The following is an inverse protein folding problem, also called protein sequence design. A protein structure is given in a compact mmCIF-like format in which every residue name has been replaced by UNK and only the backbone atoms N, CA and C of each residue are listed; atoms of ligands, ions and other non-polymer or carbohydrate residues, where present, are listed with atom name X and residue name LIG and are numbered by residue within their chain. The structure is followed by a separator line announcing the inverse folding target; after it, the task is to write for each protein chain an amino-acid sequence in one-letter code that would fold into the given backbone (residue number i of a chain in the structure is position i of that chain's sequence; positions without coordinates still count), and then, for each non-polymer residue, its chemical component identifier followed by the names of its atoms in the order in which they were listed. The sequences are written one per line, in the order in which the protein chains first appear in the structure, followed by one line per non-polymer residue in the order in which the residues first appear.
data_IF_905160329743
#
_entry.id   IF_905160329743
#
_cell.length_a   1.000
_cell.length_b   1.000
_cell.length_c   1.000
_cell.angle_alpha   90.00
_cell.angle_beta   90.00
_cell.angle_gamma   90.00
#
_symmetry.space_group_name_H-M   'P 1'
#
loop_
_entity.id
_entity.type
_entity.pdbx_description
1 polymer ?
#
# COMPACT_ATOMS: atom_id res chain seq x y z
N UNK A 1 13.83 -16.38 18.58
CA UNK A 1 13.42 -15.31 18.18
C UNK A 1 13.67 -15.07 16.48
N UNK A 2 12.91 -14.86 15.27
CA UNK A 2 13.28 -14.83 14.35
C UNK A 2 13.08 -15.62 12.80
N UNK A 3 11.84 -16.32 12.63
CA UNK A 3 11.45 -16.99 11.25
C UNK A 3 12.09 -15.16 10.40
N UNK A 4 12.55 -15.50 9.89
CA UNK A 4 13.17 -14.24 9.04
C UNK A 4 12.04 -14.87 7.76
N UNK A 5 10.87 -13.55 7.90
CA UNK A 5 10.35 -13.46 6.83
C UNK A 5 10.83 -13.15 5.71
N UNK A 6 11.46 -14.20 4.60
CA UNK A 6 12.13 -13.95 3.76
C UNK A 6 10.62 -13.46 2.48
N UNK A 7 10.11 -12.14 2.16
CA UNK A 7 9.51 -12.19 1.20
C UNK A 7 10.34 -12.14 -0.14
N UNK A 8 9.95 -12.72 -1.24
CA UNK A 8 10.35 -12.67 -2.33
C UNK A 8 9.90 -11.19 -2.88
N UNK A 9 10.43 -10.44 -3.68
CA UNK A 9 10.27 -9.57 -4.47
C UNK A 9 8.98 -8.94 -5.25
N UNK A 10 9.05 -10.15 -5.80
CA UNK A 10 7.59 -10.54 -6.53
C UNK A 10 6.20 -10.55 -5.68
N UNK A 11 6.32 -11.38 -4.39
CA UNK A 11 5.51 -10.94 -3.81
C UNK A 11 4.62 -9.67 -2.75
N UNK A 12 5.87 -9.00 -2.52
CA UNK A 12 5.91 -7.33 -2.21
C UNK A 12 5.17 -6.65 -3.47
N UNK A 13 5.79 -6.64 -4.94
CA UNK A 13 5.34 -6.32 -6.21
C UNK A 13 3.93 -6.44 -6.45
N UNK A 14 3.53 -8.00 -5.96
CA UNK A 14 2.50 -8.19 -6.18
C UNK A 14 1.21 -7.60 -5.07
N UNK A 15 2.23 -7.87 -3.64
CA UNK A 15 1.65 -6.94 -2.75
C UNK A 15 1.18 -5.57 -3.06
N UNK A 16 1.65 -4.69 -3.76
CA UNK A 16 2.17 -2.70 -3.68
C UNK A 16 1.12 -3.19 -4.41
N UNK A 17 1.09 -3.63 -5.72
CA UNK A 17 0.02 -3.92 -6.88
C UNK A 17 -1.19 -3.90 -6.54
N UNK A 18 -1.80 -4.74 -6.04
CA UNK A 18 -3.02 -4.99 -5.09
C UNK A 18 -3.67 -4.07 -3.80
N UNK A 19 -2.70 -3.35 -3.38
CA UNK A 19 -2.79 -2.58 -2.82
C UNK A 19 -3.60 -1.37 -3.11
N UNK A 20 -2.57 -1.24 -4.22
CA UNK A 20 -2.85 0.45 -5.29
C UNK A 20 -4.24 -0.02 -5.95
N UNK A 21 -4.63 -1.15 -6.68
CA UNK A 21 -6.06 -1.44 -7.22
C UNK A 21 -6.84 -1.82 -6.41
N UNK A 22 -6.90 -1.81 -4.83
CA UNK A 22 -7.78 -2.24 -4.05
C UNK A 22 -8.07 -0.60 -3.42
N UNK A 23 -7.03 0.41 -3.71
CA UNK A 23 -7.21 2.12 -3.20
C UNK A 23 -8.04 2.85 -4.28
N UNK A 24 -8.14 2.45 -5.55
CA UNK A 24 -8.67 2.85 -6.50
C UNK A 24 -10.12 2.38 -6.46
N UNK A 25 -10.06 0.97 -6.42
CA UNK A 25 -11.49 0.65 -6.36
C UNK A 25 -12.22 1.01 -5.31
N UNK A 26 -11.88 1.36 -4.32
CA UNK A 26 -12.67 2.01 -2.74
C UNK A 26 -12.84 3.33 -3.05
N UNK A 27 -11.80 4.09 -3.90
CA UNK A 27 -12.08 5.54 -4.62
C UNK A 27 -13.59 5.47 -5.67
N UNK A 28 -12.93 4.87 -6.36
CA UNK A 28 -13.81 4.55 -7.64
C UNK A 28 -15.00 3.76 -7.39
N UNK A 29 -15.56 2.74 -6.61
CA UNK A 29 -16.43 2.33 -6.50
C UNK A 29 -17.70 2.84 -5.66
N UNK A 30 -17.26 3.96 -5.17
CA UNK A 30 -18.37 4.35 -4.44
C UNK A 30 -19.42 5.20 -5.45
N UNK A 31 -20.52 3.84 -5.56
CA UNK A 31 -21.89 4.32 -6.11
C UNK A 31 -22.00 5.71 -6.26
N UNK A 32 -21.79 6.84 -5.22
CA UNK A 32 -22.11 8.02 -4.80
C UNK A 32 -22.74 7.31 -3.32
N UNK A 33 -22.70 8.79 -2.45
CA UNK A 33 -23.80 8.18 -1.57
C UNK A 33 -25.24 8.38 -2.01
N UNK A 34 -25.94 7.40 -1.78
CA UNK A 34 -27.43 7.20 -2.31
C UNK A 34 -27.90 8.37 -2.26
N UNK A 35 -28.46 9.12 -3.04
CA UNK A 35 -29.34 11.01 -3.20
C UNK A 35 -30.53 10.17 -2.99
N UNK A 36 -31.16 10.02 -1.68
CA UNK A 36 -32.80 9.99 -1.39
C UNK A 36 -33.11 11.52 -0.18
N UNK A 37 -34.49 12.03 -0.29
CA UNK A 37 -34.92 12.09 1.00
C UNK A 37 -35.31 11.14 2.26
N UNK A 38 -34.44 11.30 2.90
CA UNK A 38 -34.48 10.28 4.28
C UNK A 38 -35.37 11.00 5.20
N UNK A 39 -36.14 12.29 4.97
CA UNK A 39 -36.98 12.37 5.66
C UNK A 39 -38.41 12.09 5.52
N UNK A 40 -38.35 11.06 4.97
CA UNK A 40 -39.73 10.32 4.30
C UNK A 40 -39.82 8.94 5.65
N UNK A 41 -38.75 9.26 6.26
CA UNK A 41 -38.32 7.85 7.15
C UNK A 41 -38.25 8.32 8.85
N UNK A 42 -39.42 8.33 9.38
CA UNK A 42 -39.97 8.67 10.53
C UNK A 42 -39.14 8.58 11.61
N UNK A 43 -38.19 10.03 11.43
CA UNK A 43 -37.85 10.23 12.79
C UNK A 43 -36.07 9.83 12.25
N UNK A 44 -35.60 9.02 11.89
CA UNK A 44 -34.22 8.28 11.58
C UNK A 44 -33.64 8.95 10.11
N UNK A 45 -34.31 9.70 9.46
CA UNK A 45 -33.46 10.34 8.67
C UNK A 45 -32.16 10.81 9.02
N UNK A 46 -32.13 11.60 9.99
CA UNK A 46 -30.89 12.33 10.40
C UNK A 46 -29.97 11.27 10.75
N UNK A 47 -30.08 9.90 11.36
CA UNK A 47 -29.51 8.89 11.99
C UNK A 47 -28.76 8.18 10.85
N UNK A 48 -29.72 7.88 9.47
CA UNK A 48 -29.47 7.20 8.43
C UNK A 48 -28.13 8.39 7.59
N UNK A 49 -28.34 9.52 7.42
CA UNK A 49 -27.66 10.94 7.19
C UNK A 49 -26.54 10.62 7.43
N UNK A 50 -26.11 10.32 8.87
CA UNK A 50 -24.90 10.24 9.61
C UNK A 50 -23.98 9.12 9.25
N UNK A 51 -25.34 7.90 9.25
CA UNK A 51 -24.25 6.74 8.95
C UNK A 51 -23.80 6.54 7.48
N UNK A 52 -24.44 7.34 7.09
CA UNK A 52 -23.64 7.41 5.41
C UNK A 52 -22.56 8.06 5.46
N UNK A 53 -22.63 8.92 5.86
CA UNK A 53 -21.41 10.27 6.70
C UNK A 53 -20.15 9.50 6.88
N UNK A 54 -20.15 8.94 7.81
CA UNK A 54 -19.01 7.66 8.85
C UNK A 54 -18.70 6.74 7.79
N UNK A 55 -19.67 5.75 6.96
CA UNK A 55 -19.46 5.16 6.09
C UNK A 55 -18.41 5.66 4.80
N UNK A 56 -18.69 6.65 4.13
CA UNK A 56 -18.39 7.58 3.41
C UNK A 56 -16.50 8.05 3.75
N UNK A 57 -16.27 8.23 4.67
CA UNK A 57 -15.16 8.87 5.83
C UNK A 57 -14.67 7.45 5.96
N UNK A 58 -15.05 6.86 6.40
CA UNK A 58 -14.41 5.43 6.84
C UNK A 58 -13.78 4.48 5.17
N UNK A 59 -14.67 4.93 4.02
CA UNK A 59 -14.08 4.47 2.90
C UNK A 59 -12.44 5.16 2.25
N UNK A 60 -12.65 6.49 2.43
CA UNK A 60 -11.63 7.81 1.88
C UNK A 60 -10.25 7.31 3.19
N UNK A 61 -10.66 6.93 4.69
CA UNK A 61 -9.66 6.47 5.31
C UNK A 61 -8.75 5.06 4.97
N UNK A 62 -9.57 4.43 4.82
CA UNK A 62 -9.23 2.89 4.26
C UNK A 62 -8.76 3.17 2.93
N UNK A 63 -8.92 3.93 1.87
CA UNK A 63 -8.44 4.23 0.65
C UNK A 63 -6.59 5.04 0.89
N UNK A 64 -6.78 6.03 1.82
CA UNK A 64 -5.23 6.13 2.19
C UNK A 64 -4.22 5.41 2.95
N UNK A 65 -5.13 4.85 3.78
CA UNK A 65 -3.93 4.07 4.44
C UNK A 65 -3.20 2.70 3.20
N UNK A 66 -4.54 2.37 2.45
CA UNK A 66 -4.13 1.32 1.71
C UNK A 66 -2.74 2.20 0.47
N UNK A 67 -3.06 2.88 0.14
CA UNK A 67 -2.22 4.08 -0.27
C UNK A 67 -0.77 4.26 0.01
N UNK A 68 -0.84 4.32 1.39
CA UNK A 68 -0.07 4.52 2.34
C UNK A 68 1.27 3.41 2.51
N UNK A 69 0.69 2.51 2.67
CA UNK A 69 0.69 0.99 2.85
C UNK A 69 1.78 0.48 1.34
N UNK A 70 0.96 1.06 0.08
CA UNK A 70 1.84 0.52 -1.22
C UNK A 70 2.79 1.55 -1.60
N UNK A 71 3.06 2.76 -1.17
CA UNK A 71 4.20 3.75 -1.01
C UNK A 71 5.23 2.94 0.43
N UNK A 72 5.18 2.93 1.46
CA UNK A 72 5.83 2.16 1.91
C UNK A 72 6.48 1.04 1.43
N UNK A 73 5.99 -0.16 0.93
CA UNK A 73 6.16 -1.29 0.22
C UNK A 73 7.35 -1.20 -0.98
N UNK A 74 6.79 0.00 -2.15
CA UNK A 74 7.92 0.75 -3.02
C UNK A 74 9.28 1.34 -2.57
N UNK A 75 9.32 2.33 -1.01
CA UNK A 75 10.21 2.46 -0.33
C UNK A 75 11.01 1.38 0.11
N UNK A 76 10.57 0.25 0.78
CA UNK A 76 10.99 -0.77 0.84
C UNK A 76 11.92 -1.32 -0.07
N UNK A 77 11.42 -1.63 -1.25
CA UNK A 77 11.98 -2.13 -2.27
C UNK A 77 12.97 -1.39 -3.14
N UNK A 78 13.04 -0.02 -3.30
CA UNK A 78 13.67 1.15 -3.12
C UNK A 78 15.29 0.62 -2.03
N UNK A 79 15.42 1.07 -1.42
CA UNK A 79 16.38 0.64 -0.25
C UNK A 79 16.93 -0.93 -0.18
N UNK A 80 15.89 -2.03 -0.77
CA UNK A 80 16.59 -3.56 -0.91
C UNK A 80 17.36 -3.05 -2.64
N UNK A 81 16.85 -2.38 -3.24
CA UNK A 81 17.43 -2.77 -4.56
C UNK A 81 19.32 -1.81 -4.43
N UNK A 82 18.92 -0.73 -3.71
CA UNK A 82 20.23 -0.10 -3.26
C UNK A 82 21.04 -0.69 -2.66
N UNK A 83 21.02 -1.36 -1.71
CA UNK A 83 21.26 -2.02 -0.99
C UNK A 83 21.56 -3.46 -1.39
N UNK A 84 21.43 -4.03 -2.65
CA UNK A 84 21.69 -4.90 -4.00
C UNK A 84 23.14 -4.47 -4.74
N UNK A 85 22.81 -3.45 -4.75
CA UNK A 85 24.04 -2.69 -5.80
C UNK A 85 25.32 -1.94 -4.83
N UNK A 86 24.79 -1.79 -3.77
CA UNK A 86 26.00 -1.41 -3.03
C UNK A 86 26.83 -2.70 -2.29
N UNK A 87 26.08 -4.12 -2.57
CA UNK A 87 26.57 -5.45 -2.45
C UNK A 87 27.47 -5.46 -3.36
N UNK A 88 26.30 -5.61 -4.70
CA UNK A 88 27.25 -5.86 -6.07
C UNK A 88 28.67 -5.25 -6.29
N UNK A 89 28.89 -3.79 -6.05
CA UNK A 89 30.14 -2.92 -6.32
C UNK A 89 30.74 -3.30 -5.45
N UNK A 90 30.49 -3.72 -3.59
CA UNK A 90 31.54 -4.06 -2.70
C UNK A 90 32.55 -5.53 -3.62
N UNK A 91 31.27 -6.52 -3.62
CA UNK A 91 32.02 -7.59 -3.63
C UNK A 91 32.63 -7.74 -5.33
N UNK A 92 32.58 -6.45 -6.42
CA UNK A 92 32.55 -6.28 -7.66
C UNK A 92 34.77 -5.95 -7.15
N UNK A 93 34.34 -4.95 -6.05
CA UNK A 93 35.88 -4.38 -5.77
C UNK A 93 36.54 -5.14 -4.81
N UNK A 94 36.15 -6.38 -4.11
CA UNK A 94 36.91 -7.15 -3.59
C UNK A 94 37.63 -8.60 -4.39
N UNK A 95 36.73 -8.97 -5.68
CA UNK A 95 37.52 -9.47 -6.57
C UNK A 95 38.45 -8.80 -7.45
N UNK A 96 38.15 -7.62 -7.69
CA UNK A 96 39.68 -6.77 -8.54
C UNK A 96 40.56 -6.27 -7.61
N UNK A 97 40.43 -6.86 -6.66
CA UNK A 97 41.97 -6.67 -5.31
C UNK A 97 42.50 -7.59 -5.27
N UNK A 98 41.91 -8.77 -5.31
CA UNK A 98 42.56 -10.29 -4.91
C UNK A 98 43.05 -10.78 -6.56
N UNK A 99 42.92 -10.23 -7.63
CA UNK A 99 43.19 -10.84 -8.65
C UNK A 99 44.77 -9.76 -9.30
N UNK A 100 44.81 -8.78 -8.08
CA UNK A 100 46.14 -7.75 -8.01
C UNK A 100 47.34 -8.12 -7.45
N UNK A 101 47.42 -9.56 -6.71
CA UNK A 101 48.95 -10.21 -5.91
C UNK A 101 49.36 -11.60 -6.53
N UNK A 102 50.15 -11.15 -7.73
CA UNK A 102 51.23 -12.33 -8.19
C UNK A 102 50.43 -13.54 -8.45
#
# INVERSE_FOLDING_TARGET
MGDRLHLPDSELTAAGASLGTAAQEMSAGSSGRPSGSWDSLSGIGGAVDEYLRGVALARDALADAAKTAANTVSGLMSDSAELDAYLAQTVYSGYAVSKGTK
#
